data_IF_990751805422
#
_entry.id   IF_990751805422
#
_cell.length_a   1.000
_cell.length_b   1.000
_cell.length_c   1.000
_cell.angle_alpha   90.00
_cell.angle_beta   90.00
_cell.angle_gamma   90.00
#
_symmetry.space_group_name_H-M   'P 1'
#
loop_
_entity.id
_entity.type
_entity.pdbx_description
1 polymer ?
#
# COMPACT_ATOMS: atom_id res chain seq x y z
N UNK A 1 -21.25 -24.47 13.33
CA UNK A 1 -21.13 -23.47 12.43
C UNK A 1 -19.48 -22.95 13.52
N UNK A 2 -18.54 -22.70 12.38
CA UNK A 2 -17.37 -22.29 12.54
C UNK A 2 -17.51 -20.80 12.74
N UNK A 3 -16.76 -20.23 14.07
CA UNK A 3 -16.50 -18.81 14.53
C UNK A 3 -16.07 -17.85 13.49
N UNK A 4 -15.84 -16.68 12.93
CA UNK A 4 -15.13 -16.78 12.20
C UNK A 4 -14.35 -15.92 12.85
N UNK A 5 -12.52 -16.49 12.29
CA UNK A 5 -11.82 -15.69 13.50
C UNK A 5 -11.33 -14.74 12.83
N UNK A 6 -11.00 -13.61 13.66
CA UNK A 6 -10.76 -12.40 13.25
C UNK A 6 -8.99 -11.84 14.31
N UNK A 7 -8.46 -11.39 13.09
CA UNK A 7 -7.16 -10.72 13.28
C UNK A 7 -7.52 -9.36 14.57
N UNK A 8 -6.48 -9.27 15.41
CA UNK A 8 -6.06 -8.55 16.15
C UNK A 8 -4.70 -7.85 16.38
N UNK A 9 -4.48 -6.52 16.12
CA UNK A 9 -3.11 -6.08 16.30
C UNK A 9 -2.43 -5.46 18.12
N UNK A 10 -2.09 -6.12 18.57
CA UNK A 10 -1.32 -5.87 19.55
C UNK A 10 0.30 -5.20 19.87
N UNK A 11 0.51 -4.11 19.72
CA UNK A 11 1.57 -3.18 20.44
C UNK A 11 1.89 -2.82 21.69
N UNK A 12 3.46 -3.19 22.37
CA UNK A 12 3.19 -2.70 23.80
C UNK A 12 5.12 -2.24 23.36
N UNK A 13 5.42 -1.28 24.19
CA UNK A 13 6.31 -0.98 24.32
C UNK A 13 7.09 -1.19 26.08
N UNK A 14 8.70 -2.07 26.16
CA UNK A 14 9.11 -2.46 26.80
C UNK A 14 10.40 -1.78 27.54
N UNK A 15 9.70 -1.29 28.91
CA UNK A 15 10.13 -0.42 29.53
C UNK A 15 11.73 -1.08 30.51
N UNK A 16 11.57 -2.33 31.05
CA UNK A 16 12.72 -3.00 31.42
C UNK A 16 12.84 -4.18 30.68
N UNK A 17 13.90 -4.73 30.05
CA UNK A 17 14.17 -5.82 29.23
C UNK A 17 14.42 -6.76 29.70
N UNK A 18 13.46 -7.81 30.81
CA UNK A 18 13.99 -9.39 31.41
C UNK A 18 14.33 -9.87 30.63
N UNK A 19 14.61 -11.09 30.72
CA UNK A 19 14.74 -12.28 29.95
C UNK A 19 13.69 -13.02 30.47
N UNK A 20 12.98 -13.37 29.24
CA UNK A 20 11.63 -14.05 29.45
C UNK A 20 10.27 -13.23 29.19
N UNK A 21 10.27 -11.89 29.16
CA UNK A 21 8.87 -11.02 28.97
C UNK A 21 8.52 -11.81 28.07
N UNK A 22 8.80 -11.61 26.68
CA UNK A 22 8.08 -12.25 25.52
C UNK A 22 7.47 -13.91 25.80
N UNK A 23 8.34 -14.67 26.51
CA UNK A 23 7.88 -16.09 27.20
C UNK A 23 6.52 -15.91 28.20
N UNK A 24 6.63 -14.73 29.07
CA UNK A 24 5.41 -14.67 29.92
C UNK A 24 4.04 -14.35 29.14
N UNK A 25 4.25 -13.29 28.19
CA UNK A 25 3.47 -12.99 27.16
C UNK A 25 2.95 -14.28 26.16
N UNK A 26 3.78 -15.11 25.64
CA UNK A 26 3.53 -15.85 25.07
C UNK A 26 1.95 -16.87 25.62
N UNK A 27 2.84 -17.09 26.95
CA UNK A 27 1.82 -17.59 27.97
C UNK A 27 0.57 -17.82 28.16
N UNK A 28 0.21 -15.67 28.47
CA UNK A 28 -0.89 -15.43 28.47
C UNK A 28 -1.92 -15.55 27.23
N UNK A 29 -1.30 -15.44 26.17
CA UNK A 29 -2.07 -15.96 24.78
C UNK A 29 -2.53 -17.45 24.83
N UNK A 30 -1.38 -18.18 24.89
CA UNK A 30 -1.70 -19.54 24.70
C UNK A 30 -3.13 -20.09 26.04
N UNK A 31 -2.65 -19.47 27.36
CA UNK A 31 -3.95 -19.57 28.31
C UNK A 31 -5.15 -19.38 27.72
N UNK A 32 -5.24 -18.29 27.13
CA UNK A 32 -6.45 -17.56 26.65
C UNK A 32 -6.81 -18.48 25.03
N UNK A 33 -5.90 -19.15 24.82
CA UNK A 33 -6.10 -19.85 23.23
C UNK A 33 -5.89 -18.39 21.84
N UNK A 34 -5.22 -17.49 22.12
CA UNK A 34 -5.14 -16.95 21.32
C UNK A 34 -4.05 -17.10 19.96
N UNK A 35 -3.79 -17.36 19.02
CA UNK A 35 -2.62 -17.52 18.18
C UNK A 35 -2.23 -16.43 17.58
N UNK A 36 -0.37 -16.53 18.40
CA UNK A 36 0.44 -15.50 17.16
C UNK A 36 0.17 -15.82 15.50
N UNK A 37 0.30 -15.05 14.73
CA UNK A 37 0.01 -15.17 13.59
C UNK A 37 1.56 -14.22 13.26
N UNK A 38 1.89 -13.70 13.60
CA UNK A 38 3.60 -12.95 13.79
C UNK A 38 3.84 -12.15 14.64
N UNK A 39 5.14 -12.05 14.76
CA UNK A 39 5.73 -10.89 15.93
C UNK A 39 6.91 -10.46 15.00
N UNK A 40 7.21 -9.24 15.79
CA UNK A 40 8.55 -8.80 15.00
C UNK A 40 8.90 -7.52 16.21
N UNK A 41 9.95 -7.01 16.04
CA UNK A 41 10.76 -5.79 17.33
C UNK A 41 9.77 -4.55 15.43
N UNK A 42 9.56 -3.72 16.50
CA UNK A 42 8.97 -2.96 15.29
C UNK A 42 9.87 -1.37 15.72
N UNK A 43 10.69 -0.90 14.53
CA UNK A 43 11.61 -0.12 15.06
C UNK A 43 10.65 1.72 15.12
N UNK A 44 11.34 2.10 16.13
CA UNK A 44 10.09 3.68 16.17
C UNK A 44 11.05 4.84 15.29
N UNK A 45 9.93 5.64 14.41
CA UNK A 45 10.39 6.90 13.71
C UNK A 45 11.73 7.46 14.18
N UNK A 46 12.74 7.62 14.21
CA UNK A 46 14.22 8.27 14.49
C UNK A 46 14.73 7.17 15.13
N UNK A 47 15.07 6.14 14.33
CA UNK A 47 16.42 5.31 15.44
C UNK A 47 16.74 4.36 16.52
N UNK A 48 15.84 5.16 17.02
CA UNK A 48 16.09 4.57 18.47
C UNK A 48 15.80 3.06 18.99
N UNK A 49 16.71 2.50 19.82
CA UNK A 49 16.54 1.18 20.35
C UNK A 49 15.17 0.40 20.13
N UNK A 50 15.12 -0.49 19.48
CA UNK A 50 13.67 -1.09 19.36
C UNK A 50 13.24 -2.14 20.57
N UNK A 51 12.69 -1.33 21.07
CA UNK A 51 11.73 -1.27 22.46
C UNK A 51 10.24 -2.05 22.08
N UNK A 52 10.06 -1.75 21.25
CA UNK A 52 8.46 -2.14 20.49
C UNK A 52 8.11 -3.68 20.58
N UNK A 53 7.15 -4.36 20.56
CA UNK A 53 6.88 -4.99 20.11
C UNK A 53 5.80 -5.46 19.37
N UNK A 54 5.32 -5.60 18.28
CA UNK A 54 4.43 -5.64 17.12
C UNK A 54 3.83 -7.11 17.25
N UNK A 55 2.60 -7.87 17.62
CA UNK A 55 1.98 -8.75 17.30
C UNK A 55 0.46 -8.71 16.16
N UNK A 56 0.86 -9.61 15.03
CA UNK A 56 -0.59 -10.36 14.48
C UNK A 56 -1.30 -11.31 15.62
N UNK A 57 -2.36 -11.16 16.38
CA UNK A 57 -2.98 -11.82 16.97
C UNK A 57 -4.14 -12.77 16.38
N UNK A 58 -4.70 -13.73 16.14
CA UNK A 58 -5.47 -14.16 15.75
C UNK A 58 -6.58 -14.44 16.79
N UNK A 59 -8.50 -14.62 17.12
CA UNK A 59 -8.87 -14.79 18.09
C UNK A 59 -10.47 -15.28 17.45
N UNK A 60 -11.01 -16.34 17.48
CA UNK A 60 -12.82 -16.46 17.59
C UNK A 60 -13.53 -15.74 18.49
N UNK A 61 -12.80 -15.27 19.53
CA UNK A 61 -13.86 -14.31 20.65
C UNK A 61 -12.94 -13.36 20.97
N UNK A 62 -13.75 -12.12 21.11
CA UNK A 62 -13.47 -10.82 21.20
C UNK A 62 -12.89 -10.57 22.67
N UNK A 63 -14.21 -11.17 23.36
CA UNK A 63 -13.99 -11.34 24.75
C UNK A 63 -12.09 -11.31 25.49
N UNK A 64 -11.94 -12.37 25.04
CA UNK A 64 -10.28 -12.98 25.04
C UNK A 64 -9.50 -11.41 25.09
N UNK A 65 -9.74 -10.39 23.71
CA UNK A 65 -8.95 -9.57 23.73
C UNK A 65 -9.27 -8.51 25.01
N UNK A 66 -10.78 -8.10 25.42
CA UNK A 66 -10.80 -7.31 26.16
C UNK A 66 -9.34 -8.08 27.70
N UNK A 67 -10.13 -8.90 27.90
CA UNK A 67 -9.02 -9.72 28.90
C UNK A 67 -8.01 -9.69 28.80
N UNK A 68 -7.16 -9.78 27.60
CA UNK A 68 -6.06 -10.02 27.02
C UNK A 68 -5.49 -8.60 27.35
N UNK A 69 -5.94 -7.25 27.00
CA UNK A 69 -5.96 -5.82 27.03
C UNK A 69 -5.77 -5.91 28.75
N UNK A 70 -6.89 -6.12 29.78
CA UNK A 70 -6.75 -5.93 31.53
C UNK A 70 -5.59 -6.73 32.03
N UNK A 71 -5.20 -7.84 31.42
CA UNK A 71 -4.00 -8.39 32.02
C UNK A 71 -2.76 -7.58 31.81
N UNK A 72 -2.75 -7.41 30.10
CA UNK A 72 -1.37 -6.67 29.84
C UNK A 72 -1.28 -5.15 30.30
N UNK A 73 -2.11 -4.18 30.99
CA UNK A 73 -2.35 -3.25 31.48
C UNK A 73 -1.41 -3.00 32.67
N UNK A 74 -1.51 -4.84 33.82
CA UNK A 74 -1.01 -4.48 35.04
C UNK A 74 0.33 -4.64 34.58
N UNK A 75 1.11 -5.35 33.53
CA UNK A 75 2.55 -5.53 33.54
C UNK A 75 3.47 -4.96 33.59
N UNK A 76 3.98 -4.54 34.77
CA UNK A 76 4.36 -3.25 34.92
C UNK A 76 6.05 -2.68 34.21
N UNK A 77 6.38 -3.90 33.42
CA UNK A 77 7.61 -3.87 32.48
C UNK A 77 7.46 -3.51 31.54
N UNK A 78 5.93 -3.17 30.83
CA UNK A 78 5.49 -3.21 29.18
C UNK A 78 4.84 -1.68 29.76
N UNK A 79 4.43 -1.27 28.16
CA UNK A 79 3.12 -0.68 28.65
C UNK A 79 2.61 -0.53 26.68
N UNK A 80 1.20 -1.23 27.20
CA UNK A 80 0.21 -1.49 25.87
C UNK A 80 0.42 0.11 25.14
N UNK A 81 0.27 0.09 23.66
CA UNK A 81 0.48 1.31 23.40
C UNK A 81 -1.02 0.85 21.83
N UNK A 82 -1.55 -0.18 21.61
CA UNK A 82 -2.37 -0.77 20.46
C UNK A 82 -3.12 -1.64 21.08
N UNK A 83 -3.90 -2.03 21.12
CA UNK A 83 -4.78 -3.24 21.12
C UNK A 83 -6.47 -3.03 20.63
N UNK A 84 -6.30 -3.21 19.17
CA UNK A 84 -7.36 -3.39 17.96
C UNK A 84 -6.99 -3.67 16.82
N UNK A 85 -8.55 -3.80 15.46
CA UNK A 85 -7.83 -4.47 14.46
C UNK A 85 -6.72 -3.94 13.79
N UNK A 86 -6.65 -4.61 12.85
CA UNK A 86 -4.96 -4.32 12.45
C UNK A 86 -5.57 -3.22 11.22
N UNK A 87 -4.44 -2.33 10.85
CA UNK A 87 -4.63 -1.29 9.87
C UNK A 87 -3.47 -2.53 8.85
N UNK A 88 -3.73 -1.71 7.79
CA UNK A 88 -2.49 -2.25 6.73
C UNK A 88 -0.91 -1.64 6.99
N UNK A 89 -0.90 -0.50 7.33
CA UNK A 89 0.24 -0.24 8.24
C UNK A 89 1.02 -1.04 9.59
N UNK A 90 -0.15 -1.74 10.82
CA UNK A 90 0.24 -2.51 11.41
C UNK A 90 0.45 -3.48 11.25
N UNK A 91 0.07 -4.39 10.10
CA UNK A 91 0.56 -5.35 9.14
C UNK A 91 1.90 -5.10 8.95
N UNK A 92 1.98 -4.35 7.98
CA UNK A 92 3.40 -3.74 7.53
C UNK A 92 4.54 -3.94 8.44
N UNK A 93 3.65 -3.08 9.78
CA UNK A 93 5.44 -2.49 10.47
C UNK A 93 5.74 -4.08 11.47
N UNK A 94 4.33 -5.25 11.24
CA UNK A 94 4.91 -6.32 11.89
C UNK A 94 5.84 -7.48 11.14
N UNK A 95 5.29 -7.38 9.47
CA UNK A 95 6.19 -7.85 9.07
C UNK A 95 7.62 -7.32 8.16
N UNK A 96 7.47 -6.17 8.45
CA UNK A 96 8.77 -5.65 7.73
C UNK A 96 9.84 -4.87 9.22
N UNK A 97 9.21 -4.68 10.28
CA UNK A 97 10.20 -4.25 11.50
C UNK A 97 10.19 -3.07 11.79
N UNK A 98 9.34 -2.04 11.42
CA UNK A 98 9.83 -1.11 10.58
C UNK A 98 8.12 0.20 10.42
N UNK A 99 7.97 1.31 11.11
CA UNK A 99 6.81 1.89 10.50
C UNK A 99 7.07 2.56 9.28
N UNK A 100 6.06 2.44 8.15
CA UNK A 100 5.87 3.06 6.73
C UNK A 100 5.70 4.78 7.31
N UNK A 101 6.56 5.77 6.68
CA UNK A 101 6.75 7.17 6.62
C UNK A 101 5.30 7.26 5.90
N UNK A 102 4.55 8.55 6.55
CA UNK A 102 3.08 8.83 6.06
C UNK A 102 3.69 10.54 6.08
N UNK A 103 2.85 11.22 4.92
CA UNK A 103 3.15 12.68 4.79
C UNK A 103 1.87 13.25 5.80
N UNK A 104 2.69 14.80 6.33
CA UNK A 104 1.90 14.80 8.09
C UNK A 104 0.91 15.61 7.60
N UNK A 105 0.21 16.26 6.32
CA UNK A 105 -0.47 16.69 6.07
C UNK A 105 -1.80 16.01 5.31
N UNK A 106 -1.03 15.01 4.45
CA UNK A 106 -1.89 14.05 3.73
C UNK A 106 -1.81 12.46 3.80
N UNK A 107 -2.61 12.23 4.80
CA UNK A 107 -2.83 10.84 5.33
C UNK A 107 -2.96 9.69 4.54
N UNK A 108 -3.05 10.07 3.08
CA UNK A 108 -3.39 9.37 1.98
C UNK A 108 -2.06 8.80 1.20
N UNK A 109 -0.83 9.89 1.84
CA UNK A 109 0.82 10.06 0.60
C UNK A 109 1.78 8.92 1.51
N UNK A 110 2.01 8.09 0.91
CA UNK A 110 3.10 7.28 1.52
C UNK A 110 4.39 7.18 1.02
N UNK A 111 5.47 7.67 1.96
CA UNK A 111 6.86 7.88 1.20
C UNK A 111 7.33 6.96 1.49
N UNK A 112 8.27 6.40 0.20
CA UNK A 112 9.15 5.18 0.27
C UNK A 112 10.89 5.63 -0.41
N UNK A 113 11.55 4.86 -0.25
CA UNK A 113 12.74 4.40 -0.78
C UNK A 113 12.57 3.40 -1.21
N UNK A 114 13.85 3.84 -2.72
CA UNK A 114 13.84 3.02 -3.50
C UNK A 114 14.36 1.24 -2.79
N UNK A 115 15.35 1.71 -2.06
CA UNK A 115 15.55 0.74 -0.96
C UNK A 115 14.92 -0.49 -0.36
N UNK A 116 13.56 0.34 -0.14
CA UNK A 116 12.15 -0.25 0.63
C UNK A 116 11.36 -0.55 -0.57
N UNK A 117 11.99 -0.89 -2.03
CA UNK A 117 10.63 -1.36 -2.68
C UNK A 117 9.76 -2.94 -2.51
N UNK A 118 10.89 -4.03 -1.57
CA UNK A 118 10.29 -5.04 -0.93
C UNK A 118 8.73 -3.96 0.23
N UNK A 119 9.27 -3.69 0.67
CA UNK A 119 7.54 -3.00 1.32
C UNK A 119 7.25 -2.44 0.72
N UNK A 120 7.48 -1.31 -0.05
CA UNK A 120 6.57 -0.77 -1.26
C UNK A 120 5.06 -1.72 -1.56
N UNK A 121 6.00 -2.74 -2.45
CA UNK A 121 5.28 -4.08 -2.74
C UNK A 121 4.60 -5.08 -1.95
N UNK A 122 4.62 -5.22 -0.98
CA UNK A 122 3.98 -5.66 -0.02
C UNK A 122 2.92 -4.66 0.46
N UNK A 123 2.64 -3.03 0.52
CA UNK A 123 1.83 -2.67 1.13
C UNK A 123 1.18 -2.61 -0.41
N UNK A 124 1.23 -2.60 -1.45
CA UNK A 124 0.26 -2.42 -2.66
C UNK A 124 -0.18 -3.33 -3.21
N UNK A 125 0.26 -5.17 -2.46
CA UNK A 125 -0.34 -6.28 -2.49
C UNK A 125 -1.79 -6.23 -1.67
N UNK A 126 -1.12 -5.67 -0.63
CA UNK A 126 -2.39 -5.81 0.25
C UNK A 126 -3.87 -5.14 -0.03
N UNK A 127 -3.01 -3.82 -0.48
CA UNK A 127 -4.41 -2.27 -1.37
C UNK A 127 -5.11 -3.62 -2.30
N UNK A 128 -4.53 -4.12 -3.36
CA UNK A 128 -4.99 -4.69 -4.59
C UNK A 128 -5.85 -6.23 -4.24
N UNK A 129 -5.38 -6.55 -3.06
CA UNK A 129 -6.43 -7.96 -2.09
C UNK A 129 -7.81 -7.51 -1.99
N UNK A 130 -7.78 -5.98 -1.94
CA UNK A 130 -9.47 -5.21 -1.46
C UNK A 130 -10.11 -5.38 -2.20
N UNK A 131 -11.70 -5.95 -2.21
CA UNK A 131 -12.75 -5.58 -3.25
C UNK A 131 -13.24 -4.15 -3.62
N UNK A 132 -13.33 -3.73 -4.66
CA UNK A 132 -13.93 -2.77 -5.33
C UNK A 132 -13.34 -1.29 -5.83
N UNK A 133 -14.14 -0.07 -5.65
CA UNK A 133 -13.35 0.81 -6.34
C UNK A 133 -11.59 1.34 -5.66
N UNK A 134 -10.56 0.60 -6.16
CA UNK A 134 -9.30 1.50 -5.26
C UNK A 134 -8.63 2.48 -6.49
N UNK A 135 -8.20 3.94 -6.03
CA UNK A 135 -7.78 4.62 -6.89
C UNK A 135 -6.25 5.08 -7.01
N UNK A 136 -4.99 4.45 -7.25
CA UNK A 136 -4.00 5.08 -5.87
C UNK A 136 -3.08 5.37 -7.07
N UNK A 137 -2.71 6.51 -7.28
CA UNK A 137 -1.84 7.43 -7.85
C UNK A 137 0.05 7.07 -6.95
N UNK A 138 0.91 6.55 -8.25
CA UNK A 138 2.18 6.26 -8.00
C UNK A 138 3.02 7.52 -8.35
N UNK A 139 3.75 8.56 -7.88
CA UNK A 139 4.64 9.39 -8.13
C UNK A 139 6.26 8.57 -7.99
N UNK A 140 7.05 9.59 -8.25
CA UNK A 140 8.49 9.18 -8.56
C UNK A 140 9.29 9.53 -9.76
N UNK A 141 10.39 9.38 -9.75
CA UNK A 141 11.30 10.16 -11.00
C UNK A 141 11.27 8.89 -11.97
N UNK A 142 11.47 9.20 -13.03
CA UNK A 142 11.90 8.18 -14.02
C UNK A 142 12.52 7.27 -13.87
N UNK A 143 12.00 5.69 -13.92
CA UNK A 143 13.01 5.06 -13.76
C UNK A 143 13.26 4.54 -11.84
N UNK A 144 12.81 5.21 -11.59
CA UNK A 144 12.73 5.21 -9.84
C UNK A 144 12.16 3.18 -9.51
N UNK A 145 11.51 2.87 -10.41
CA UNK A 145 10.37 0.90 -10.39
C UNK A 145 9.43 1.49 -10.11
N UNK A 146 8.56 2.31 -10.48
CA UNK A 146 7.28 2.80 -10.56
C UNK A 146 6.50 1.36 -11.27
N UNK A 147 6.30 1.22 -12.47
CA UNK A 147 6.18 0.03 -13.14
C UNK A 147 6.41 -0.89 -12.28
N UNK A 148 7.66 -1.36 -12.58
CA UNK A 148 7.80 -2.59 -11.46
C UNK A 148 7.47 -3.45 -10.33
N UNK A 149 7.75 -2.00 -9.36
CA UNK A 149 6.61 -1.97 -7.99
C UNK A 149 5.38 -2.44 -8.53
N UNK A 150 4.78 -1.90 -8.87
CA UNK A 150 3.30 -2.07 -9.20
C UNK A 150 2.76 -3.49 -9.99
N UNK A 151 4.01 -4.01 -11.23
CA UNK A 151 3.57 -5.68 -11.83
C UNK A 151 3.96 -6.90 -10.53
N UNK A 152 4.84 -6.32 -9.62
CA UNK A 152 5.33 -7.14 -8.65
C UNK A 152 4.25 -6.81 -7.70
N UNK A 153 3.68 -5.94 -7.12
CA UNK A 153 2.49 -6.08 -6.14
C UNK A 153 1.58 -6.55 -7.08
N UNK A 154 0.95 -6.37 -8.37
CA UNK A 154 -0.12 -7.67 -8.98
C UNK A 154 0.11 -9.33 -8.30
N UNK A 155 1.21 -9.64 -8.85
CA UNK A 155 2.17 -10.08 -8.68
C UNK A 155 1.90 -11.57 -7.22
N UNK A 156 2.08 -10.51 -6.49
CA UNK A 156 2.24 -10.95 -4.35
C UNK A 156 0.75 -10.81 -4.41
N UNK A 157 -0.48 -10.08 -4.80
CA UNK A 157 -1.70 -9.85 -4.59
C UNK A 157 -2.58 -10.86 -5.59
N UNK A 158 -2.02 -12.04 -6.51
CA UNK A 158 -2.27 -12.75 -7.15
C UNK A 158 -3.42 -12.22 -8.00
N UNK A 159 -3.42 -11.02 -8.56
CA UNK A 159 -4.28 -10.16 -9.55
C UNK A 159 -4.03 -10.15 -10.53
N UNK A 160 -4.70 -10.24 -11.17
CA UNK A 160 -4.21 -10.02 -13.40
C UNK A 160 -3.99 -8.53 -13.24
N UNK A 161 -2.91 -8.07 -14.53
CA UNK A 161 -2.61 -6.80 -14.59
C UNK A 161 -3.15 -6.05 -16.03
N UNK A 162 -3.57 -5.18 -16.66
CA UNK A 162 -3.58 -4.62 -17.63
C UNK A 162 -2.90 -3.02 -18.10
N UNK A 163 -2.21 -2.81 -18.65
CA UNK A 163 -2.18 -1.44 -19.08
C UNK A 163 -2.79 -0.75 -19.72
N UNK A 164 -3.21 0.05 -19.87
CA UNK A 164 -4.16 1.27 -20.47
C UNK A 164 -3.24 2.28 -20.94
N UNK A 165 -2.12 1.91 -21.74
CA UNK A 165 -0.93 3.13 -22.17
C UNK A 165 -1.80 3.22 -23.43
N UNK A 166 -1.21 4.13 -24.04
CA UNK A 166 -1.02 4.88 -25.58
C UNK A 166 0.38 4.80 -25.88
N UNK A 167 1.44 3.68 -26.03
CA UNK A 167 2.94 3.07 -25.67
C UNK A 167 3.63 4.61 -26.58
N UNK A 168 4.97 5.06 -25.77
CA UNK A 168 5.75 5.81 -26.14
C UNK A 168 6.30 5.16 -27.54
N UNK A 169 6.24 3.82 -27.62
CA UNK A 169 6.91 2.80 -28.42
C UNK A 169 6.08 1.73 -29.95
N UNK A 170 5.82 2.79 -30.72
CA UNK A 170 5.06 2.30 -31.81
C UNK A 170 4.82 0.90 -31.62
N UNK A 171 3.27 0.68 -32.31
CA UNK A 171 2.42 0.10 -32.35
C UNK A 171 1.01 -0.33 -32.61
N UNK A 172 0.45 -0.02 -30.93
CA UNK A 172 -1.04 -0.60 -30.92
C UNK A 172 -1.66 0.52 -29.80
N UNK A 173 -2.52 1.58 -30.61
CA UNK A 173 -3.51 2.09 -29.71
C UNK A 173 -4.12 1.09 -28.49
N UNK A 174 -4.61 0.28 -27.79
CA UNK A 174 -5.35 -0.31 -27.06
C UNK A 174 -7.04 0.35 -27.08
N UNK A 175 -7.76 0.20 -27.80
CA UNK A 175 -9.10 0.43 -28.02
C UNK A 175 -10.06 -0.60 -27.42
N UNK A 176 -9.83 -1.77 -26.34
CA UNK A 176 -10.94 -2.37 -26.07
C UNK A 176 -9.95 -3.70 -24.88
N UNK A 177 -11.37 -3.81 -24.25
CA UNK A 177 -10.59 -5.25 -23.39
C UNK A 177 -11.50 -5.82 -23.65
N UNK A 178 -11.13 -7.69 -23.39
CA UNK A 178 -11.14 -8.53 -23.78
C UNK A 178 -11.92 -9.14 -22.46
N UNK A 179 -13.05 -9.84 -22.64
CA UNK A 179 -13.73 -10.55 -21.57
C UNK A 179 -13.41 -10.90 -20.69
N UNK A 180 -12.09 -11.44 -20.64
CA UNK A 180 -11.21 -12.40 -19.45
C UNK A 180 -11.09 -10.94 -18.61
N UNK A 181 -10.57 -9.65 -19.33
CA UNK A 181 -9.93 -8.54 -18.63
C UNK A 181 -11.11 -7.31 -17.87
N UNK A 182 -12.37 -7.46 -18.55
CA UNK A 182 -13.53 -7.12 -17.79
C UNK A 182 -14.00 -7.49 -16.61
N UNK A 183 -13.40 -8.43 -16.17
CA UNK A 183 -13.17 -9.49 -14.74
C UNK A 183 -12.96 -8.36 -13.75
N UNK A 184 -13.36 -7.14 -13.36
CA UNK A 184 -12.56 -6.26 -12.18
C UNK A 184 -12.32 -6.45 -11.15
N UNK A 185 -13.05 -7.53 -10.63
CA UNK A 185 -12.50 -8.12 -9.12
C UNK A 185 -11.01 -8.64 -8.90
N UNK A 186 -10.73 -9.24 -10.06
CA UNK A 186 -8.99 -10.16 -10.07
C UNK A 186 -8.43 -9.27 -10.91
N UNK A 187 -8.37 -7.73 -11.12
CA UNK A 187 -7.76 -7.59 -11.92
C UNK A 187 -7.18 -6.05 -11.69
N UNK A 188 -5.84 -5.52 -12.08
CA UNK A 188 -5.67 -3.91 -12.06
C UNK A 188 -5.38 -3.81 -13.05
N UNK A 189 -5.81 -1.82 -12.86
CA UNK A 189 -5.35 -1.27 -14.27
C UNK A 189 -4.25 -0.32 -14.07
N UNK A 190 -3.37 -0.44 -14.97
CA UNK A 190 -2.47 -0.01 -15.16
C UNK A 190 -2.31 1.43 -16.38
N UNK A 191 -2.47 2.85 -15.46
CA UNK A 191 -2.59 3.85 -16.48
C UNK A 191 -1.26 5.03 -16.41
N UNK A 192 -0.93 5.33 -17.29
CA UNK A 192 0.25 5.92 -17.41
C UNK A 192 -0.19 7.67 -17.21
N UNK A 193 -0.72 8.78 -16.60
CA UNK A 193 -1.02 9.64 -16.71
C UNK A 193 -0.55 10.50 -17.74
N UNK A 194 0.91 10.79 -17.81
CA UNK A 194 1.45 11.04 -19.26
C UNK A 194 1.27 10.95 -20.48
N UNK A 195 1.03 9.55 -20.77
CA UNK A 195 1.10 8.95 -21.97
C UNK A 195 -0.35 8.78 -22.54
N UNK A 196 -1.49 8.78 -21.64
CA UNK A 196 -2.89 8.29 -21.69
C UNK A 196 -3.49 9.82 -21.84
N UNK A 197 -2.70 10.80 -21.34
CA UNK A 197 -3.59 12.03 -21.72
C UNK A 197 -3.07 13.17 -23.15
N UNK A 198 -2.03 12.85 -23.26
CA UNK A 198 -1.22 13.79 -24.00
C UNK A 198 -1.45 13.62 -25.43
N UNK A 199 -1.90 12.19 -25.84
CA UNK A 199 -2.01 10.91 -27.28
C UNK A 199 -3.12 10.59 -27.36
N UNK A 200 -4.09 11.22 -26.78
CA UNK A 200 -5.18 10.07 -26.66
C UNK A 200 -6.01 10.05 -28.23
N UNK A 201 -6.39 9.02 -28.52
CA UNK A 201 -7.73 8.79 -29.60
C UNK A 201 -8.83 9.02 -28.62
N UNK A 202 -9.86 9.59 -29.93
CA UNK A 202 -11.13 9.39 -29.25
C UNK A 202 -11.96 8.04 -28.47
N UNK A 203 -11.20 6.94 -29.29
CA UNK A 203 -11.51 5.45 -28.70
C UNK A 203 -10.99 5.22 -27.62
N UNK A 204 -10.12 5.77 -27.56
CA UNK A 204 -8.34 5.65 -26.15
C UNK A 204 -9.17 6.58 -24.91
N UNK A 205 -10.04 7.77 -25.13
CA UNK A 205 -10.38 8.43 -24.42
C UNK A 205 -11.74 7.49 -23.83
N UNK A 206 -12.63 6.88 -24.62
CA UNK A 206 -14.19 6.06 -24.27
C UNK A 206 -13.25 4.69 -23.15
N UNK A 207 -12.18 4.40 -23.92
CA UNK A 207 -11.72 2.82 -22.81
C UNK A 207 -11.26 3.58 -21.44
N UNK A 208 -10.51 4.94 -21.42
CA UNK A 208 -10.55 5.10 -19.99
C UNK A 208 -11.44 5.33 -19.07
N UNK A 209 -12.46 5.82 -19.76
CA UNK A 209 -13.65 6.70 -18.70
C UNK A 209 -14.53 5.42 -18.82
N UNK A 210 -14.23 3.85 -19.70
CA UNK A 210 -14.82 2.70 -18.81
C UNK A 210 -14.25 2.19 -17.75
N UNK A 211 -12.85 2.07 -17.94
CA UNK A 211 -11.95 1.72 -17.08
C UNK A 211 -12.12 2.47 -15.98
N UNK A 212 -11.86 3.91 -16.00
CA UNK A 212 -12.21 4.28 -14.50
C UNK A 212 -14.07 4.75 -13.87
N UNK A 213 -14.70 4.02 -14.33
CA UNK A 213 -15.73 3.58 -13.50
C UNK A 213 -15.90 2.48 -13.15
N UNK A 214 -15.23 1.17 -13.46
CA UNK A 214 -15.41 -0.08 -13.09
C UNK A 214 -14.79 -0.30 -11.72
N UNK A 215 -15.70 -1.07 -11.11
CA UNK A 215 -15.60 -1.03 -9.36
C UNK A 215 -14.50 -2.10 -9.01
N UNK A 216 -13.00 -1.52 -9.63
CA UNK A 216 -11.52 -2.32 -9.71
C UNK A 216 -10.47 -1.32 -9.09
N UNK A 217 -9.07 -1.92 -8.70
CA UNK A 217 -8.25 -0.99 -8.79
C UNK A 217 -7.90 -0.66 -9.81
N UNK A 218 -7.18 0.73 -9.57
CA UNK A 218 -6.63 1.86 -10.87
C UNK A 218 -5.45 2.02 -10.38
N UNK A 219 -4.00 1.48 -11.21
CA UNK A 219 -2.50 2.72 -10.92
C UNK A 219 -2.61 3.55 -11.86
N UNK A 220 -2.50 4.80 -11.57
CA UNK A 220 -2.27 6.06 -12.10
C UNK A 220 -0.79 6.77 -11.71
N UNK A 221 0.18 5.87 -12.66
CA UNK A 221 1.26 6.78 -12.83
C UNK A 221 1.45 7.97 -13.06
N UNK A 222 2.32 9.06 -12.67
CA UNK A 222 2.21 10.67 -12.41
C UNK A 222 0.73 10.97 -12.43
N UNK A 223 -0.03 11.25 -11.35
CA UNK A 223 -1.00 11.45 -11.53
C UNK A 223 -1.51 12.74 -11.11
N UNK A 224 -0.30 13.44 -10.75
CA UNK A 224 -0.31 15.49 -10.82
C UNK A 224 -0.81 15.79 -12.48
N UNK A 225 -0.20 14.84 -13.52
CA UNK A 225 -0.36 15.06 -14.88
C UNK A 225 -1.74 14.55 -15.56
N UNK A 226 -2.28 13.56 -14.70
CA UNK A 226 -3.45 12.84 -15.19
C UNK A 226 -4.58 13.63 -14.78
N UNK A 227 -4.32 14.22 -13.05
CA UNK A 227 -5.31 15.33 -12.53
C UNK A 227 -5.50 17.60 -13.31
N UNK A 228 -4.29 17.58 -14.18
CA UNK A 228 -4.26 18.85 -15.00
C UNK A 228 -5.04 18.30 -16.24
N UNK A 229 -5.47 17.38 -16.77
CA UNK A 229 -5.83 16.95 -17.90
C UNK A 229 -6.94 16.12 -17.96
N UNK A 230 -7.47 15.93 -16.83
CA UNK A 230 -8.53 15.33 -16.51
C UNK A 230 -9.65 16.46 -15.58
N UNK A 231 -10.94 15.47 -15.40
CA UNK A 231 -11.90 16.06 -14.67
C UNK A 231 -11.69 15.37 -13.34
N UNK A 232 -10.39 15.01 -12.88
CA UNK A 232 -10.35 14.06 -11.45
C UNK A 232 -9.47 15.12 -10.48
N UNK A 233 -9.37 14.99 -9.62
CA UNK A 233 -8.42 16.20 -8.70
C UNK A 233 -7.82 14.68 -7.76
N UNK A 234 -6.53 15.52 -7.34
CA UNK A 234 -5.64 14.65 -6.11
C UNK A 234 -6.67 14.24 -5.44
N UNK A 235 -7.70 14.90 -4.54
CA UNK A 235 -8.54 14.07 -3.71
C UNK A 235 -9.34 13.10 -3.95
N UNK A 236 -9.22 13.01 -5.33
CA UNK A 236 -10.24 11.66 -6.21
C UNK A 236 -9.32 9.81 -5.26
N UNK A 237 -7.95 10.19 -5.49
CA UNK A 237 -7.28 9.43 -5.51
C UNK A 237 -7.20 8.83 -3.39
N UNK A 238 -8.05 7.38 -3.35
CA UNK A 238 -7.69 6.66 -1.88
C UNK A 238 -5.89 6.79 -1.62
N UNK A 239 -4.96 6.30 -2.24
CA UNK A 239 -3.73 6.40 -1.98
C UNK A 239 -2.86 7.03 -2.76
N UNK A 240 -2.06 7.96 -2.36
CA UNK A 240 -0.98 8.52 -3.06
C UNK A 240 0.43 8.11 -2.63
N UNK A 241 1.34 7.28 -3.72
CA UNK A 241 2.69 6.24 -3.66
C UNK A 241 3.66 7.40 -3.69
N UNK A 242 4.34 7.98 -3.12
CA UNK A 242 5.57 8.60 -3.74
C UNK A 242 6.99 7.68 -3.42
N UNK A 243 7.90 7.13 -4.70
CA UNK A 243 8.80 6.42 -4.37
C UNK A 243 10.14 7.34 -5.29
N UNK A 244 11.12 7.21 -4.19
CA UNK A 244 12.10 7.94 -4.18
C UNK A 244 13.45 7.22 -4.41
N UNK A 245 14.29 7.63 -4.68
CA UNK A 245 15.66 7.22 -4.37
C UNK A 245 16.51 7.47 -3.45
N UNK A 246 16.02 8.44 -2.98
CA UNK A 246 16.40 9.30 -1.22
C UNK A 246 15.45 9.79 -0.49
N UNK A 247 15.47 9.64 0.88
CA UNK A 247 14.23 10.18 1.45
C UNK A 247 14.08 11.86 1.10
N UNK A 248 15.22 12.80 0.77
CA UNK A 248 15.30 14.36 0.60
C UNK A 248 14.53 14.44 -0.94
N UNK A 249 14.66 13.31 -2.15
CA UNK A 249 14.44 13.90 -3.42
C UNK A 249 13.66 14.63 -3.48
N UNK A 250 12.76 15.38 -4.41
CA UNK A 250 11.68 16.39 -4.37
C UNK A 250 11.61 15.72 -5.88
N UNK A 251 9.94 15.21 -6.08
CA UNK A 251 9.43 14.58 -7.39
C UNK A 251 9.23 15.98 -8.21
N UNK A 252 9.81 16.13 -9.08
CA UNK A 252 9.34 17.10 -10.18
C UNK A 252 9.42 16.68 -11.44
N UNK A 253 8.08 17.06 -12.27
CA UNK A 253 8.33 16.40 -13.73
C UNK A 253 8.28 17.38 -15.05
N UNK A 254 9.07 18.63 -14.80
CA UNK A 254 9.31 20.02 -15.11
C UNK A 254 10.15 19.51 -16.69
N UNK A 255 10.75 18.68 -16.38
CA UNK A 255 11.74 18.10 -17.45
C UNK A 255 11.17 16.90 -17.90
N UNK A 256 10.34 16.64 -18.08
CA UNK A 256 9.22 15.51 -18.69
C UNK A 256 8.59 16.38 -19.72
N UNK A 257 7.57 17.16 -19.51
CA UNK A 257 7.59 18.23 -20.16
C UNK A 257 8.08 18.74 -21.67
N UNK A 258 9.15 18.90 -21.50
CA UNK A 258 9.95 19.57 -22.14
C UNK A 258 10.60 18.46 -23.48
N UNK A 259 10.53 17.30 -22.48
CA UNK A 259 11.24 16.11 -23.56
C UNK A 259 10.10 15.32 -24.48
N UNK A 260 9.30 15.73 -24.45
CA UNK A 260 7.53 15.39 -25.26
C UNK A 260 7.57 16.61 -26.44
N UNK A 261 7.73 17.67 -25.88
CA UNK A 261 7.57 18.82 -26.61
C UNK A 261 8.53 18.54 -27.92
N UNK A 262 10.09 18.35 -28.05
CA UNK A 262 10.71 17.98 -28.84
C UNK A 262 10.50 16.59 -29.52
N UNK A 263 9.30 16.37 -29.53
CA UNK A 263 9.17 14.66 -30.31
C UNK A 263 7.73 15.47 -31.66
N UNK A 264 7.79 16.57 -31.32
CA UNK A 264 6.67 17.78 -32.02
C UNK A 264 7.72 18.19 -32.94
N UNK A 265 8.21 17.19 -34.31
CA UNK A 265 8.52 18.13 -35.32
C UNK A 265 7.73 17.40 -35.82
N UNK A 266 7.47 18.08 -37.35
CA UNK A 266 6.11 17.64 -38.40
C UNK A 266 7.53 16.84 -39.15
#
# INVERSE_FOLDING_TARGET
>A
METEKQDWYLEYEIHKNRPGLLGDIASILGMLKINIVTINGVESLNGKINRRRGLLIRTDDAKKIELLGSILEKVENITLRKLRQPTILDLLAVRHGRYIERDAEDKRTFRFVREEIGVLVDFMAEIFKREGNQLIGIRGMPRVGKTESTVAACVSANKRWTFISSTLLRQTVRNQLTVEEMNGSKHVYLIDGIVSTMRSTERHAMLMREVLRMPCTKVIEHPDIFVRETEYELSDFDYIIELRNDPDEEITYENIETGFSGFDIP
#
